data_IF_329578356079
#
_entry.id   IF_329578356079
#
_cell.length_a   1.000
_cell.length_b   1.000
_cell.length_c   1.000
_cell.angle_alpha   90.00
_cell.angle_beta   90.00
_cell.angle_gamma   90.00
#
_symmetry.space_group_name_H-M   'P 1'
#
loop_
_entity.id
_entity.type
_entity.pdbx_description
1 polymer ?
#
# COMPACT_ATOMS: atom_id res chain seq x y z
N UNK A 1 -16.24 -9.13 -0.07
CA UNK A 1 -17.46 -8.41 -1.09
C UNK A 1 -16.80 -8.67 -2.42
N UNK A 2 -17.55 -8.83 -2.99
CA UNK A 2 -17.89 -8.70 -4.32
C UNK A 2 -17.26 -7.43 -4.82
N UNK A 3 -16.40 -7.17 -5.92
CA UNK A 3 -16.09 -5.79 -6.68
C UNK A 3 -18.15 -5.15 -6.62
N UNK A 4 -18.69 -5.60 -7.09
CA UNK A 4 -20.23 -5.11 -7.42
C UNK A 4 -20.35 -4.07 -5.79
N UNK A 5 -20.29 -5.04 -4.56
CA UNK A 5 -20.38 -4.59 -3.50
C UNK A 5 -19.00 -3.56 -2.72
N UNK A 6 -18.04 -2.90 -3.53
CA UNK A 6 -17.43 -2.28 -3.39
C UNK A 6 -17.95 -1.01 -3.54
N UNK A 7 -18.71 -0.86 -4.69
CA UNK A 7 -19.47 0.33 -5.18
C UNK A 7 -21.38 0.41 -4.47
N UNK A 8 -21.48 1.16 -3.31
CA UNK A 8 -22.45 0.98 -2.59
C UNK A 8 -23.91 1.71 -4.11
N UNK A 9 -23.59 2.82 -4.07
CA UNK A 9 -23.94 3.57 -5.41
C UNK A 9 -23.17 4.31 -6.27
N UNK A 10 -23.49 4.40 -7.85
CA UNK A 10 -23.51 5.25 -8.90
C UNK A 10 -23.70 6.15 -8.75
N UNK A 11 -23.16 7.70 -8.95
CA UNK A 11 -23.48 9.00 -9.58
C UNK A 11 -23.35 10.14 -8.27
N UNK A 12 -24.21 10.94 -8.54
CA UNK A 12 -24.27 11.97 -7.49
C UNK A 12 -23.07 13.06 -7.57
N UNK A 13 -22.37 12.87 -8.20
CA UNK A 13 -21.26 13.93 -8.49
C UNK A 13 -22.11 15.61 -8.91
N UNK A 14 -21.85 16.57 -7.99
CA UNK A 14 -22.44 18.23 -7.93
C UNK A 14 -21.27 18.74 -9.02
N UNK A 15 -21.78 20.02 -9.36
CA UNK A 15 -21.00 20.59 -10.08
C UNK A 15 -19.53 21.09 -10.05
N UNK A 16 -19.20 21.14 -8.95
CA UNK A 16 -17.96 20.79 -8.07
C UNK A 16 -16.92 19.83 -7.88
N UNK A 17 -17.76 18.89 -7.69
CA UNK A 17 -17.15 17.56 -7.92
C UNK A 17 -16.97 17.11 -9.24
N UNK A 18 -17.54 17.31 -10.35
CA UNK A 18 -16.99 17.33 -11.91
C UNK A 18 -15.76 18.23 -11.88
N UNK A 19 -15.87 19.81 -11.69
CA UNK A 19 -14.93 20.51 -12.48
C UNK A 19 -13.73 20.13 -11.51
N UNK A 20 -13.72 19.77 -10.07
CA UNK A 20 -12.56 19.02 -9.41
C UNK A 20 -12.34 17.60 -9.91
N UNK A 21 -12.86 16.97 -11.11
CA UNK A 21 -12.57 15.56 -11.12
C UNK A 21 -11.30 16.22 -12.56
N UNK A 22 -12.46 17.14 -13.56
CA UNK A 22 -11.88 17.22 -13.98
C UNK A 22 -10.45 18.38 -14.39
N UNK A 23 -10.28 18.87 -13.28
CA UNK A 23 -8.88 19.84 -13.41
C UNK A 23 -9.09 21.07 -13.99
N UNK A 24 -10.75 21.75 -13.59
CA UNK A 24 -10.74 22.85 -14.20
C UNK A 24 -10.92 23.84 -12.98
N UNK A 25 -9.40 24.43 -12.93
CA UNK A 25 -9.69 25.11 -11.44
C UNK A 25 -10.31 26.73 -11.38
N UNK A 26 -10.60 26.66 -13.05
CA UNK A 26 -11.43 28.14 -12.92
C UNK A 26 -12.80 27.81 -12.65
N UNK A 27 -13.22 26.62 -13.44
CA UNK A 27 -14.90 26.10 -13.09
C UNK A 27 -14.87 26.35 -11.54
N UNK A 28 -13.96 25.43 -10.95
CA UNK A 28 -13.94 25.18 -9.29
C UNK A 28 -14.05 26.26 -8.70
N UNK A 29 -12.76 27.60 -8.88
CA UNK A 29 -13.08 28.98 -8.41
C UNK A 29 -14.45 29.58 -8.81
N UNK A 30 -15.14 29.84 -10.01
CA UNK A 30 -16.43 30.08 -9.99
C UNK A 30 -17.73 29.45 -9.40
N UNK A 31 -17.21 27.92 -9.02
CA UNK A 31 -18.88 27.41 -8.81
C UNK A 31 -18.52 28.43 -7.00
N UNK A 32 -17.03 27.62 -6.40
CA UNK A 32 -17.33 28.34 -5.18
C UNK A 32 -17.40 29.56 -4.83
N UNK A 33 -17.30 30.98 -5.78
CA UNK A 33 -17.70 32.09 -5.60
C UNK A 33 -19.33 32.58 -5.62
N UNK A 34 -19.85 31.17 -6.72
CA UNK A 34 -21.49 31.55 -6.53
C UNK A 34 -21.99 30.61 -5.28
N UNK A 35 -21.14 30.37 -4.48
CA UNK A 35 -21.79 29.79 -2.78
C UNK A 35 -22.11 28.22 -3.04
N UNK A 36 -21.72 27.61 -4.43
CA UNK A 36 -21.22 25.88 -4.00
C UNK A 36 -20.76 25.29 -3.24
N UNK A 37 -21.53 24.38 -2.50
CA UNK A 37 -21.03 23.69 -1.03
C UNK A 37 -19.65 23.01 -0.85
N UNK A 38 -18.63 23.72 -0.63
CA UNK A 38 -16.96 23.19 -0.39
C UNK A 38 -16.77 21.84 -0.34
N UNK A 39 -17.94 21.48 0.80
CA UNK A 39 -17.77 20.13 1.88
C UNK A 39 -18.75 19.11 0.86
N UNK A 40 -19.83 19.11 -0.21
CA UNK A 40 -20.76 18.20 -0.51
C UNK A 40 -20.13 17.20 -1.05
N UNK A 41 -20.52 16.36 -0.54
CA UNK A 41 -19.91 14.74 -1.07
C UNK A 41 -20.32 14.23 -2.40
N UNK A 42 -19.88 13.24 -2.84
CA UNK A 42 -20.48 12.26 -4.02
C UNK A 42 -21.54 11.40 -3.34
N UNK A 43 -22.74 10.77 -3.87
CA UNK A 43 -23.69 10.35 -3.22
C UNK A 43 -23.28 8.83 -3.01
N UNK A 44 -22.13 8.36 -4.14
CA UNK A 44 -21.61 7.31 -4.56
C UNK A 44 -20.75 6.58 -3.53
N UNK A 45 -19.69 7.26 -2.77
CA UNK A 45 -18.76 6.99 -2.06
C UNK A 45 -18.29 8.17 -1.22
N UNK A 46 -18.65 8.98 -1.05
CA UNK A 46 -19.14 10.06 -0.36
C UNK A 46 -17.42 10.82 -0.01
N UNK A 47 -17.17 11.00 -1.67
CA UNK A 47 -15.98 11.50 -1.62
C UNK A 47 -16.49 12.86 -1.87
N UNK A 48 -15.59 13.70 -1.16
CA UNK A 48 -15.54 15.25 -1.37
C UNK A 48 -14.56 16.17 -2.41
N UNK A 49 -14.89 17.43 -2.38
CA UNK A 49 -14.29 18.02 -3.08
C UNK A 49 -13.06 18.23 -3.48
N UNK A 50 -12.37 17.78 -2.67
CA UNK A 50 -10.97 17.74 -2.12
C UNK A 50 -10.46 16.49 -1.90
N UNK A 51 -11.11 15.33 -2.36
CA UNK A 51 -10.53 13.95 -2.03
C UNK A 51 -10.95 13.91 -3.68
N UNK A 52 -11.83 14.59 -3.95
CA UNK A 52 -12.03 14.18 -5.72
C UNK A 52 -10.73 14.51 -6.24
N UNK A 53 -10.50 15.64 -5.99
CA UNK A 53 -9.79 16.22 -6.93
C UNK A 53 -8.36 15.31 -6.51
N UNK A 54 -7.90 15.15 -5.17
CA UNK A 54 -6.61 14.20 -4.98
C UNK A 54 -6.34 13.35 -5.79
N UNK A 55 -7.42 12.38 -5.84
CA UNK A 55 -7.40 10.86 -6.78
C UNK A 55 -7.10 11.34 -7.78
N UNK A 56 -7.49 12.39 -8.72
CA UNK A 56 -6.79 12.28 -10.28
C UNK A 56 -5.96 13.44 -10.07
N UNK A 57 -4.99 13.64 -9.17
CA UNK A 57 -3.90 14.38 -9.10
C UNK A 57 -3.91 15.78 -9.34
N UNK A 58 -4.99 16.37 -9.56
CA UNK A 58 -4.96 17.91 -9.28
C UNK A 58 -4.95 18.72 -8.12
N UNK A 59 -3.33 18.47 -7.48
CA UNK A 59 -2.94 18.91 -5.90
C UNK A 59 -3.47 20.71 -6.50
N UNK A 60 -2.88 21.19 -7.10
CA UNK A 60 -3.06 22.99 -6.99
C UNK A 60 -4.67 23.13 -6.90
N UNK A 61 -5.60 22.22 -7.31
CA UNK A 61 -6.92 22.26 -6.95
C UNK A 61 -7.52 21.68 -5.32
N UNK A 62 -7.07 20.75 -4.72
CA UNK A 62 -6.85 20.38 -3.51
C UNK A 62 -6.02 21.41 -2.37
N UNK A 63 -5.18 22.11 -3.11
CA UNK A 63 -4.43 22.84 -2.47
C UNK A 63 -5.78 24.16 -2.40
N UNK A 64 -5.78 24.51 -3.24
CA UNK A 64 -7.15 25.72 -3.48
C UNK A 64 -8.18 25.31 -2.61
N UNK A 65 -8.83 24.61 -2.27
CA UNK A 65 -10.04 24.12 -2.04
C UNK A 65 -9.63 24.00 -0.33
N UNK A 66 -8.38 23.52 0.06
CA UNK A 66 -7.56 23.77 1.67
C UNK A 66 -7.82 24.93 2.30
N UNK A 67 -7.45 26.08 1.14
CA UNK A 67 -6.87 27.25 1.16
C UNK A 67 -8.67 28.00 1.57
N UNK A 68 -9.43 27.40 0.63
CA UNK A 68 -10.97 27.94 1.19
C UNK A 68 -12.17 27.22 1.77
N UNK A 69 -11.09 26.55 2.88
CA UNK A 69 -11.87 25.98 4.25
C UNK A 69 -12.06 24.31 4.03
N UNK A 70 -12.49 23.84 2.59
CA UNK A 70 -12.27 22.65 3.12
C UNK A 70 -11.91 21.31 4.26
N UNK A 71 -12.41 20.80 4.68
CA UNK A 71 -11.98 19.66 5.58
C UNK A 71 -10.88 18.60 5.34
N UNK A 72 -9.86 18.74 5.69
CA UNK A 72 -8.39 17.78 5.55
C UNK A 72 -8.75 16.69 5.79
N UNK A 73 -9.89 15.66 6.35
CA UNK A 73 -10.17 14.90 7.28
C UNK A 73 -11.51 13.74 6.58
N UNK A 74 -12.38 15.04 5.87
CA UNK A 74 -13.05 14.09 4.95
C UNK A 74 -13.06 12.55 4.55
N UNK A 75 -13.91 11.51 4.79
CA UNK A 75 -13.07 10.59 4.00
C UNK A 75 -14.05 10.11 2.42
N UNK A 76 -14.03 9.53 2.38
CA UNK A 76 -15.11 8.62 1.66
C UNK A 76 -15.20 6.98 2.48
N UNK A 77 -16.08 6.42 1.45
CA UNK A 77 -16.90 5.23 2.40
C UNK A 77 -15.59 4.35 2.60
N UNK A 78 -14.66 4.36 1.57
CA UNK A 78 -13.24 3.22 1.95
C UNK A 78 -12.43 3.47 3.08
N UNK A 79 -12.66 4.98 4.06
CA UNK A 79 -11.76 5.28 4.77
C UNK A 79 -10.56 6.36 4.04
N UNK A 80 -11.08 6.72 3.23
CA UNK A 80 -9.80 7.45 2.10
C UNK A 80 -9.71 9.01 2.94
N UNK A 81 -8.87 9.49 3.36
CA UNK A 81 -8.62 11.06 3.07
C UNK A 81 -7.81 11.83 1.82
N UNK A 82 -7.70 12.66 1.61
CA UNK A 82 -7.06 13.36 1.01
C UNK A 82 -5.45 13.23 1.22
N UNK A 83 -5.03 13.26 2.49
CA UNK A 83 -3.76 12.67 2.99
C UNK A 83 -3.52 11.09 2.48
N UNK A 84 -4.06 10.54 2.65
CA UNK A 84 -3.65 8.55 1.72
C UNK A 84 -3.61 8.93 0.59
N UNK A 85 -4.77 9.45 -0.07
CA UNK A 85 -4.70 9.42 -1.56
C UNK A 85 -3.56 10.24 -1.99
N UNK A 86 -3.18 11.37 -1.60
CA UNK A 86 -2.13 12.30 -1.98
C UNK A 86 -1.01 11.32 -1.91
N UNK A 87 -0.46 10.40 -1.27
CA UNK A 87 0.68 9.24 -1.42
C UNK A 87 0.23 8.32 -2.25
N UNK A 88 -0.98 8.09 -2.34
CA UNK A 88 -1.64 6.73 -3.14
C UNK A 88 -1.04 7.11 -4.71
N UNK A 89 -1.70 8.28 -5.22
CA UNK A 89 -2.00 9.08 -6.10
C UNK A 89 -0.20 9.24 -6.65
N UNK A 90 0.81 9.24 -5.97
CA UNK A 90 2.47 9.66 -5.93
C UNK A 90 3.04 8.05 -6.52
N UNK A 91 2.30 7.41 -6.35
CA UNK A 91 3.10 5.76 -6.37
C UNK A 91 1.96 4.87 -7.15
N UNK A 92 0.87 5.25 -7.48
CA UNK A 92 0.13 4.30 -8.52
C UNK A 92 0.21 4.19 -9.59
N UNK A 93 -0.39 3.36 -10.17
CA UNK A 93 -0.10 2.90 -11.64
C UNK A 93 -0.45 3.81 -12.79
N UNK A 94 0.26 4.55 -13.56
CA UNK A 94 -0.67 5.62 -14.26
C UNK A 94 -0.90 4.51 -15.37
N UNK A 95 -1.89 4.62 -16.19
CA UNK A 95 -2.66 4.73 -17.37
C UNK A 95 -2.36 5.76 -18.25
N UNK A 96 -3.16 5.44 -19.36
CA UNK A 96 -3.14 6.34 -19.99
C UNK A 96 -4.51 6.69 -19.94
N UNK A 97 -4.77 7.49 -18.93
CA UNK A 97 -6.11 8.21 -18.73
C UNK A 97 -6.13 9.43 -19.47
N UNK A 98 -7.43 9.94 -19.88
CA UNK A 98 -7.93 10.77 -20.67
C UNK A 98 -6.74 12.21 -20.39
N UNK A 99 -5.99 12.34 -19.30
CA UNK A 99 -5.17 13.20 -19.70
C UNK A 99 -4.07 13.11 -18.27
N UNK A 100 -3.19 12.60 -19.19
CA UNK A 100 -1.50 11.46 -18.79
C UNK A 100 -0.60 12.26 -17.96
N UNK A 101 -0.40 13.86 -18.93
CA UNK A 101 0.19 15.02 -18.38
C UNK A 101 -0.15 16.22 -17.51
N UNK A 102 -1.42 15.82 -16.79
CA UNK A 102 -2.17 16.59 -16.38
C UNK A 102 -1.12 16.95 -14.69
N UNK A 103 -0.79 16.27 -14.03
CA UNK A 103 0.18 15.92 -13.06
C UNK A 103 1.45 16.67 -13.16
N UNK A 104 1.99 16.44 -14.74
CA UNK A 104 2.88 17.67 -15.17
C UNK A 104 2.94 19.23 -15.06
N UNK A 105 1.51 19.45 -14.58
CA UNK A 105 0.94 20.98 -14.72
C UNK A 105 0.92 21.34 -13.62
N UNK A 106 0.85 20.78 -12.62
CA UNK A 106 0.68 20.96 -11.41
C UNK A 106 2.28 21.48 -10.52
N UNK A 107 1.37 22.60 -9.91
CA UNK A 107 2.64 23.79 -9.19
C UNK A 107 3.23 23.00 -8.02
N UNK A 108 1.50 22.67 -6.76
CA UNK A 108 1.87 22.08 -5.43
C UNK A 108 2.27 20.57 -6.19
N UNK A 109 3.56 19.95 -5.56
CA UNK A 109 3.99 18.73 -5.28
C UNK A 109 3.32 17.78 -4.53
N UNK A 110 3.62 16.73 -4.48
CA UNK A 110 2.81 15.89 -3.09
C UNK A 110 3.65 15.75 -1.70
N UNK A 111 4.51 16.67 -1.50
CA UNK A 111 5.09 16.78 -0.37
C UNK A 111 4.23 18.01 0.45
N UNK A 112 4.22 18.90 -0.46
CA UNK A 112 3.25 20.64 -0.24
C UNK A 112 1.99 20.04 0.05
N UNK A 113 1.46 19.31 -0.80
CA UNK A 113 0.10 19.05 -0.05
C UNK A 113 -0.10 18.13 0.73
N UNK A 114 0.97 17.34 1.28
CA UNK A 114 0.66 16.30 2.65
C UNK A 114 1.23 17.27 3.51
N UNK A 115 2.15 17.94 3.66
CA UNK A 115 2.47 19.04 4.62
C UNK A 115 1.54 20.32 4.67
N UNK A 116 0.66 20.46 3.83
CA UNK A 116 -0.48 21.25 3.87
C UNK A 116 -1.50 20.64 4.34
N UNK A 117 -2.00 19.48 4.11
CA UNK A 117 -3.15 18.86 4.74
C UNK A 117 -3.19 18.48 6.65
N UNK A 118 -1.67 18.78 6.76
CA UNK A 118 -1.03 17.90 7.98
C UNK A 118 -1.39 19.18 9.03
N UNK A 119 -0.50 20.31 8.33
CA UNK A 119 -0.55 21.84 8.78
C UNK A 119 -2.28 22.12 9.37
N UNK A 120 -3.32 21.86 8.46
CA UNK A 120 -4.47 21.98 8.41
C UNK A 120 -5.48 20.76 9.61
N UNK A 121 -4.73 20.36 9.91
CA UNK A 121 -5.08 19.29 11.42
C UNK A 121 -5.54 17.50 10.64
N UNK A 122 -4.88 17.06 9.59
CA UNK A 122 -5.05 15.97 8.61
C UNK A 122 -4.90 14.51 10.10
N UNK A 123 -5.65 14.14 9.84
CA UNK A 123 -4.72 13.35 11.03
C UNK A 123 -4.32 11.88 10.52
N UNK A 124 -2.57 11.93 10.72
CA UNK A 124 -1.89 10.72 9.93
C UNK A 124 -2.25 9.28 10.26
N UNK A 125 -3.12 8.56 10.95
CA UNK A 125 -3.02 7.56 11.32
C UNK A 125 -4.35 7.38 11.26
N UNK A 126 -5.25 7.43 10.46
CA UNK A 126 -6.76 7.41 9.41
C UNK A 126 -6.06 6.27 9.00
N UNK A 127 -7.26 5.25 8.98
CA UNK A 127 -7.16 3.68 8.46
C UNK A 127 -8.34 3.48 7.65
N UNK A 128 -7.73 2.75 6.00
CA UNK A 128 -8.87 2.22 5.11
C UNK A 128 -9.62 1.24 6.41
N UNK A 129 -11.16 1.54 5.74
CA UNK A 129 -12.07 0.31 5.81
C UNK A 129 -12.24 -0.69 4.90
N UNK A 130 -11.78 -0.72 4.05
CA UNK A 130 -11.39 -1.80 2.73
C UNK A 130 -10.58 -1.05 2.06
N UNK A 131 -9.83 -2.60 1.19
CA UNK A 131 -9.18 -2.13 0.02
C UNK A 131 -9.91 -1.06 -1.14
N UNK A 132 -8.61 -0.24 -1.34
CA UNK A 132 -9.06 0.70 -2.45
C UNK A 132 -9.26 0.13 -3.75
N UNK A 133 -10.46 0.46 -4.34
CA UNK A 133 -10.87 0.20 -5.82
C UNK A 133 -9.65 0.62 -6.64
N UNK A 134 -9.09 1.84 -7.13
CA UNK A 134 -8.37 2.82 -7.43
C UNK A 134 -6.72 2.35 -7.35
N UNK A 135 -6.82 1.78 -6.33
CA UNK A 135 -4.83 1.13 -6.20
C UNK A 135 -4.36 0.39 -7.02
N UNK A 136 -5.46 -0.87 -7.68
CA UNK A 136 -5.09 -1.41 -9.12
C UNK A 136 -5.74 -1.47 -10.06
N UNK A 137 -4.69 -1.65 -11.59
CA UNK A 137 -5.90 -1.89 -12.37
C UNK A 137 -6.34 -3.28 -12.90
N UNK A 138 -7.52 -3.23 -12.38
CA UNK A 138 -8.53 -4.56 -12.73
C UNK A 138 -8.34 -5.39 -11.73
N UNK A 139 -9.11 -6.00 -10.78
CA UNK A 139 -9.20 -7.31 -10.18
C UNK A 139 -8.19 -7.76 -9.23
N UNK A 140 -7.80 -6.69 -7.96
CA UNK A 140 -6.75 -6.62 -6.69
C UNK A 140 -5.46 -8.13 -6.80
N UNK A 141 -4.85 -7.89 -8.27
CA UNK A 141 -4.04 -8.51 -8.20
C UNK A 141 -2.73 -8.61 -7.60
N UNK A 142 -2.40 -7.33 -5.98
CA UNK A 142 -1.30 -7.15 -5.59
C UNK A 142 -1.52 -8.00 -4.81
N UNK A 143 -2.25 -9.25 -4.48
CA UNK A 143 -1.80 -10.09 -3.14
C UNK A 143 -1.80 -9.60 -1.81
N UNK A 144 -2.18 -7.89 -2.08
CA UNK A 144 -1.72 -6.84 -0.43
C UNK A 144 -3.39 -6.50 -0.72
N UNK A 145 -4.06 -7.17 0.71
CA UNK A 145 -5.10 -6.52 1.39
C UNK A 145 -5.11 -4.70 2.33
N UNK A 146 -5.18 -3.63 1.48
CA UNK A 146 -4.96 -2.52 2.07
C UNK A 146 -6.07 -2.07 3.27
N UNK A 147 -7.17 -3.00 3.61
CA UNK A 147 -7.90 -2.53 4.63
C UNK A 147 -7.18 -2.31 5.65
N UNK A 148 -7.54 -1.42 6.63
CA UNK A 148 -6.60 -0.83 7.85
C UNK A 148 -5.55 -0.37 7.61
N UNK A 149 -5.15 -0.24 6.46
CA UNK A 149 -3.25 0.83 6.44
C UNK A 149 -3.58 1.89 6.64
N UNK A 150 -2.78 2.72 6.97
CA UNK A 150 -2.44 4.20 7.54
C UNK A 150 -1.62 4.45 6.28
N UNK A 151 -1.82 6.39 6.61
CA UNK A 151 -1.07 7.40 5.39
C UNK A 151 0.46 6.96 5.51
N UNK A 152 1.36 6.51 7.06
CA UNK A 152 2.72 6.06 6.95
C UNK A 152 2.92 4.59 6.64
N UNK A 153 1.94 3.70 6.54
CA UNK A 153 1.83 2.42 5.83
C UNK A 153 1.84 2.44 4.02
N UNK A 154 0.82 3.17 3.39
CA UNK A 154 0.83 3.53 2.20
C UNK A 154 2.29 4.42 1.97
N UNK A 155 3.21 5.04 2.59
CA UNK A 155 3.77 5.76 2.27
C UNK A 155 5.56 4.54 1.98
N UNK A 156 5.20 3.43 3.18
CA UNK A 156 6.24 2.61 3.05
C UNK A 156 6.08 1.61 2.17
N UNK A 157 4.71 1.56 2.12
CA UNK A 157 5.05 0.70 0.39
C UNK A 157 5.27 1.19 -0.42
N UNK A 158 5.29 2.23 -0.58
CA UNK A 158 5.74 3.33 -1.60
C UNK A 158 7.31 3.78 -1.82
N UNK A 159 7.98 2.99 -0.55
CA UNK A 159 9.32 3.19 -0.32
C UNK A 159 9.70 4.51 -0.46
N UNK A 160 9.08 5.08 0.62
CA UNK A 160 9.17 6.72 0.39
C UNK A 160 9.28 7.16 1.92
N UNK A 161 10.85 7.57 2.17
CA UNK A 161 11.53 8.11 3.20
C UNK A 161 11.25 9.30 3.61
N UNK A 162 11.33 10.15 2.79
CA UNK A 162 10.78 11.76 2.79
C UNK A 162 9.02 11.93 3.46
N UNK A 163 8.04 10.87 2.64
CA UNK A 163 7.03 10.90 3.37
C UNK A 163 6.46 10.61 4.82
N UNK A 164 7.48 9.36 5.09
CA UNK A 164 7.69 8.60 6.50
C UNK A 164 7.83 9.66 7.33
N UNK A 165 9.30 10.24 7.00
CA UNK A 165 9.49 11.49 7.80
C UNK A 165 8.74 12.63 8.04
N UNK A 166 7.86 12.99 7.11
CA UNK A 166 7.15 13.78 7.68
C UNK A 166 5.65 13.53 8.00
N UNK A 167 5.43 12.50 7.77
CA UNK A 167 4.12 12.06 8.52
C UNK A 167 4.53 12.08 10.23
N UNK A 168 5.67 11.38 10.96
CA UNK A 168 6.50 11.26 12.01
C UNK A 168 6.10 12.11 12.70
N UNK A 169 6.28 13.49 11.93
CA UNK A 169 6.51 15.13 12.77
C UNK A 169 5.11 15.50 13.05
N UNK A 170 4.41 14.86 12.27
CA UNK A 170 2.84 14.84 12.81
C UNK A 170 1.96 14.38 13.61
N UNK A 171 2.98 13.18 14.23
CA UNK A 171 2.24 11.85 15.33
C UNK A 171 2.03 10.81 14.42
N UNK A 172 2.31 10.26 12.96
CA UNK A 172 2.19 9.22 12.79
C UNK A 172 2.49 8.29 13.68
N UNK A 173 1.72 6.79 13.26
CA UNK A 173 2.31 5.71 14.12
C UNK A 173 2.80 4.36 12.81
N UNK A 174 4.37 4.33 13.65
CA UNK A 174 4.41 3.35 12.31
C UNK A 174 4.68 2.16 12.02
N UNK A 175 4.01 1.77 14.41
CA UNK A 175 3.81 0.43 14.46
C UNK A 175 2.33 -0.42 13.60
N UNK A 176 1.58 0.26 13.05
CA UNK A 176 0.21 0.15 13.03
C UNK A 176 -0.30 -0.70 11.48
N UNK A 177 -0.66 -1.75 11.17
CA UNK A 177 -0.29 -2.85 10.58
C UNK A 177 -2.19 -2.52 9.74
N UNK A 178 -1.87 -2.94 8.37
CA UNK A 178 -3.15 -3.61 7.80
C UNK A 178 -4.01 -4.64 8.49
N UNK A 179 -5.28 -5.12 8.11
CA UNK A 179 -5.91 -6.35 8.73
C UNK A 179 -5.62 -7.55 7.71
N UNK A 180 -6.11 -8.20 8.44
CA UNK A 180 -5.95 -9.42 8.01
C UNK A 180 -7.29 -9.66 7.55
N UNK A 181 -7.44 -10.36 6.27
CA UNK A 181 -8.80 -10.25 5.24
C UNK A 181 -9.49 -11.03 5.76
N UNK A 182 -11.16 -11.17 5.68
CA UNK A 182 -11.89 -12.26 6.23
C UNK A 182 -11.40 -13.35 4.73
N UNK A 183 -11.32 -15.18 5.45
CA UNK A 183 -11.21 -15.90 4.52
C UNK A 183 -12.26 -16.26 3.26
N UNK A 184 -11.81 -16.03 2.04
CA UNK A 184 -12.10 -16.47 0.86
C UNK A 184 -11.12 -15.92 -0.45
N UNK A 185 -10.49 -17.15 -0.45
CA UNK A 185 -9.38 -17.04 -2.02
C UNK A 185 -9.53 -18.53 -2.27
N UNK A 186 -9.92 -18.13 -4.19
CA UNK A 186 -10.30 -19.40 -4.60
C UNK A 186 -9.27 -19.49 -5.76
N UNK A 187 -8.58 -20.57 -5.47
CA UNK A 187 -7.61 -21.22 -6.39
C UNK A 187 -6.47 -22.10 -5.95
N UNK A 188 -5.11 -22.70 -6.26
CA UNK A 188 -4.27 -23.27 -5.79
C UNK A 188 -2.96 -22.61 -4.83
N UNK A 189 -3.54 -20.80 -5.14
CA UNK A 189 -2.67 -19.99 -4.92
C UNK A 189 -3.58 -19.06 -3.64
N UNK A 190 -4.60 -20.44 -3.36
CA UNK A 190 -5.31 -19.03 -1.91
C UNK A 190 -4.02 -19.83 -0.87
N UNK A 191 -4.51 -18.75 0.52
CA UNK A 191 -3.87 -19.10 1.22
C UNK A 191 -4.50 -20.52 1.97
N UNK A 192 -3.89 -21.65 2.18
CA UNK A 192 -4.19 -22.81 3.08
C UNK A 192 -5.26 -22.30 3.99
N UNK A 193 -6.56 -22.44 3.96
CA UNK A 193 -7.74 -22.53 4.61
C UNK A 193 -7.32 -22.38 6.34
N UNK A 194 -8.42 -22.15 7.18
CA UNK A 194 -8.20 -22.05 8.49
C UNK A 194 -8.87 -23.30 8.47
N UNK A 195 -8.58 -24.33 7.81
CA UNK A 195 -9.43 -26.17 7.78
C UNK A 195 -8.63 -26.91 8.71
N UNK A 196 -8.60 -26.31 9.98
CA UNK A 196 -7.38 -27.24 11.12
C UNK A 196 -7.41 -28.46 10.91
N UNK A 197 -7.12 -28.79 9.35
CA UNK A 197 -6.32 -30.38 8.80
C UNK A 197 -4.55 -30.50 9.25
N UNK A 198 -4.49 -29.14 8.85
CA UNK A 198 -2.32 -29.20 8.11
C UNK A 198 -2.01 -28.26 9.53
N UNK A 199 -1.35 -28.96 10.32
CA UNK A 199 -0.47 -28.05 11.21
C UNK A 199 0.47 -27.34 10.90
N UNK A 200 0.12 -26.25 11.29
CA UNK A 200 0.87 -24.58 10.51
C UNK A 200 2.41 -24.61 10.89
N UNK A 201 3.13 -24.87 9.58
CA UNK A 201 4.85 -25.48 10.31
C UNK A 201 5.48 -24.09 10.93
N UNK A 202 4.92 -23.03 10.93
CA UNK A 202 5.59 -21.81 11.28
C UNK A 202 5.51 -21.99 13.28
N UNK A 203 5.09 -22.82 13.44
CA UNK A 203 4.51 -22.38 14.86
C UNK A 203 3.67 -21.13 15.82
N UNK A 204 3.24 -20.30 14.97
CA UNK A 204 3.15 -19.11 15.12
C UNK A 204 1.42 -19.09 15.77
N UNK A 205 1.00 -18.48 16.61
CA UNK A 205 -0.25 -18.36 17.02
C UNK A 205 -1.25 -17.93 16.15
N UNK A 206 -2.40 -18.64 16.08
CA UNK A 206 -3.32 -17.61 14.68
C UNK A 206 -3.61 -16.62 15.26
N UNK A 207 -3.89 -16.09 14.01
CA UNK A 207 -4.45 -14.28 13.57
C UNK A 207 -5.93 -14.46 13.13
N UNK A 208 -7.27 -13.73 14.02
CA UNK A 208 -8.14 -14.19 13.88
C UNK A 208 -8.18 -12.94 12.98
N UNK A 209 -9.46 -13.25 11.42
CA UNK A 209 -9.83 -12.17 10.67
C UNK A 209 -10.17 -10.94 11.46
N UNK A 210 -10.03 -9.66 10.50
CA UNK A 210 -10.03 -8.51 10.95
C UNK A 210 -8.42 -8.41 11.79
N UNK A 211 -7.93 -9.38 12.83
CA UNK A 211 -6.76 -8.70 13.55
C UNK A 211 -5.29 -8.27 12.17
N UNK A 212 -4.37 -8.20 13.20
CA UNK A 212 -2.85 -7.13 12.75
C UNK A 212 -2.76 -8.64 11.28
N UNK A 213 -2.84 -7.53 9.99
CA UNK A 213 -2.39 -8.10 8.66
C UNK A 213 -0.65 -7.86 8.32
N UNK A 214 -0.69 -6.63 7.60
CA UNK A 214 0.85 -6.27 6.95
C UNK A 214 1.86 -5.45 7.59
N UNK A 215 2.48 -5.10 8.58
CA UNK A 215 3.44 -4.44 9.07
C UNK A 215 4.07 -3.25 7.85
N UNK A 216 4.18 -2.09 8.18
CA UNK A 216 5.01 -1.26 7.55
C UNK A 216 6.12 -1.78 7.22
N UNK A 217 7.21 -2.35 7.91
CA UNK A 217 8.25 -2.89 7.36
C UNK A 217 7.87 -3.98 6.51
N UNK A 218 7.11 -4.58 6.20
CA UNK A 218 6.59 -5.71 5.10
C UNK A 218 6.24 -4.91 3.97
N UNK A 219 5.41 -4.33 4.53
CA UNK A 219 5.43 -3.31 2.93
C UNK A 219 6.72 -2.75 2.27
N UNK A 220 7.40 -2.21 3.22
CA UNK A 220 9.15 -1.22 2.98
C UNK A 220 9.61 -2.50 2.29
N UNK A 221 9.74 -3.79 2.24
CA UNK A 221 10.73 -5.21 1.91
C UNK A 221 9.43 -5.82 0.70
N UNK A 222 8.83 -5.46 0.43
CA UNK A 222 7.95 -5.48 -1.02
C UNK A 222 7.01 -6.66 -0.63
N UNK A 223 6.15 -6.75 -0.03
CA UNK A 223 4.86 -7.74 0.31
C UNK A 223 4.32 -7.60 -0.74
N UNK A 224 3.90 -8.71 -1.67
CA UNK A 224 3.23 -9.16 -3.01
C UNK A 224 4.15 -8.60 -4.24
N UNK A 225 5.68 -7.93 -3.87
CA UNK A 225 6.47 -8.13 -5.10
C UNK A 225 7.08 -9.18 -5.19
N UNK A 226 7.03 -9.83 -6.53
CA UNK A 226 7.98 -10.77 -6.83
C UNK A 226 6.96 -12.07 -6.67
N UNK A 227 5.51 -12.00 -6.68
CA UNK A 227 4.77 -13.14 -6.46
C UNK A 227 3.67 -13.01 -7.67
N UNK A 228 4.08 -12.29 -8.67
CA UNK A 228 3.51 -13.28 -9.96
C UNK A 228 2.47 -12.26 -10.81
N UNK A 229 1.77 -11.50 -9.86
CA UNK A 229 0.46 -10.91 -10.18
C UNK A 229 0.91 -9.07 -10.13
N UNK A 230 -0.19 -8.41 -10.51
CA UNK A 230 0.05 -7.00 -10.84
C UNK A 230 0.90 -5.90 -9.80
N UNK A 231 1.12 -6.56 -8.39
CA UNK A 231 1.70 -5.72 -7.49
C UNK A 231 2.86 -5.30 -8.20
N UNK A 232 3.38 -5.82 -9.70
CA UNK A 232 4.58 -4.76 -10.35
C UNK A 232 4.03 -3.49 -11.07
N UNK A 233 2.72 -3.44 -10.90
CA UNK A 233 1.95 -2.43 -11.40
C UNK A 233 2.27 -1.67 -10.84
N UNK A 234 2.30 -1.05 -9.18
CA UNK A 234 2.74 0.34 -8.67
C UNK A 234 4.12 0.74 -8.65
N UNK A 235 4.11 1.98 -8.34
CA UNK A 235 6.00 3.08 -8.97
C UNK A 235 5.77 2.99 -7.11
N UNK A 236 7.14 2.72 -6.91
CA UNK A 236 7.76 2.97 -5.39
C UNK A 236 9.03 4.55 -5.64
N UNK A 237 9.46 5.04 -5.10
CA UNK A 237 10.28 5.41 -4.79
C UNK A 237 11.78 4.96 -5.61
N UNK A 238 12.30 5.72 -6.52
CA UNK A 238 14.16 5.54 -7.20
C UNK A 238 14.67 5.10 -5.73
N UNK A 239 15.51 3.92 -6.35
CA UNK A 239 16.20 3.62 -5.42
C UNK A 239 15.74 3.38 -3.60
N UNK A 240 14.61 3.48 -3.28
CA UNK A 240 14.02 3.14 -2.21
C UNK A 240 13.98 2.65 -1.31
N UNK A 241 14.02 1.22 -1.81
CA UNK A 241 13.94 -0.28 -1.23
C UNK A 241 14.82 -0.44 0.23
N UNK A 242 16.02 -0.57 -0.06
CA UNK A 242 17.18 -0.33 0.83
C UNK A 242 17.20 0.66 2.14
N UNK A 243 17.15 1.78 1.56
CA UNK A 243 16.71 2.91 2.42
C UNK A 243 15.68 2.78 3.55
N UNK A 244 14.52 2.94 2.78
CA UNK A 244 13.01 2.79 3.78
C UNK A 244 13.10 1.53 4.54
N UNK A 245 13.72 0.00 4.21
CA UNK A 245 14.15 -1.19 5.08
C UNK A 245 15.11 -0.22 6.22
N UNK A 246 16.03 0.23 6.38
CA UNK A 246 17.06 1.30 6.70
C UNK A 246 16.65 1.67 7.66
N UNK A 247 15.77 2.45 7.19
CA UNK A 247 14.91 3.69 8.08
C UNK A 247 13.94 3.37 8.97
N UNK A 248 13.31 1.96 8.83
CA UNK A 248 12.54 1.40 9.78
C UNK A 248 13.16 0.67 10.98
N UNK A 249 14.56 0.30 10.62
CA UNK A 249 15.22 -0.96 11.49
C UNK A 249 15.66 -0.37 12.35
N UNK A 250 16.87 0.82 11.62
CA UNK A 250 17.70 1.82 12.30
C UNK A 250 17.36 3.29 13.22
N UNK A 251 16.33 3.67 12.68
CA UNK A 251 15.45 4.77 13.05
C UNK A 251 14.73 4.37 14.19
N UNK A 252 13.86 3.75 13.32
CA UNK A 252 12.52 3.68 14.47
C UNK A 252 12.33 2.29 14.78
N UNK A 253 13.46 1.56 14.92
CA UNK A 253 13.83 0.30 15.75
C UNK A 253 12.96 -1.18 15.73
N UNK A 254 12.18 -0.72 14.74
CA UNK A 254 11.39 -1.83 13.86
C UNK A 254 12.13 -3.52 14.16
N UNK A 255 11.46 -4.35 14.41
CA UNK A 255 12.04 -5.87 14.60
C UNK A 255 12.26 -6.47 13.25
N UNK A 256 13.60 -6.95 12.76
CA UNK A 256 13.99 -7.32 11.65
C UNK A 256 12.88 -8.24 11.58
N UNK A 257 13.10 -9.29 12.29
CA UNK A 257 12.25 -10.74 12.02
C UNK A 257 10.44 -10.62 12.66
N UNK A 258 10.05 -9.29 12.29
CA UNK A 258 8.65 -9.25 12.31
C UNK A 258 7.71 -9.86 11.55
N UNK A 259 6.80 -10.82 12.42
CA UNK A 259 5.77 -11.40 10.94
C UNK A 259 4.74 -10.91 10.74
N UNK A 260 4.24 -10.83 9.27
CA UNK A 260 2.97 -10.62 8.91
C UNK A 260 1.80 -11.90 8.95
N UNK A 261 0.75 -11.81 8.41
CA UNK A 261 -0.06 -12.44 8.62
C UNK A 261 -0.51 -13.91 8.26
N UNK A 262 0.64 -14.36 7.47
CA UNK A 262 0.90 -15.62 6.84
C UNK A 262 2.16 -16.05 6.95
N UNK A 263 3.00 -15.16 7.82
CA UNK A 263 3.82 -15.50 8.31
C UNK A 263 5.58 -15.18 7.50
N UNK A 264 5.34 -14.18 6.81
CA UNK A 264 6.77 -13.66 6.56
C UNK A 264 7.36 -13.10 6.98
N UNK A 265 8.81 -12.87 6.83
CA UNK A 265 9.37 -12.29 7.44
C UNK A 265 9.64 -10.99 6.38
N UNK A 266 10.65 -9.69 6.19
CA UNK A 266 11.15 -9.01 6.23
C UNK A 266 12.21 -9.82 5.12
N UNK A 267 12.65 -10.71 5.37
CA UNK A 267 13.98 -11.60 4.46
C UNK A 267 13.20 -12.49 3.39
N UNK A 268 11.78 -12.93 3.71
CA UNK A 268 11.06 -13.35 3.09
C UNK A 268 10.25 -12.97 1.70
N UNK A 269 10.57 -11.64 1.79
CA UNK A 269 9.96 -10.34 0.77
C UNK A 269 10.89 -10.24 0.02
N UNK A 270 12.27 -9.94 0.86
CA UNK A 270 13.23 -9.61 -0.11
C UNK A 270 13.61 -10.53 -1.31
N UNK A 271 14.22 -12.17 -0.47
CA UNK A 271 13.94 -13.39 -1.29
C UNK A 271 12.96 -13.36 -2.66
N UNK A 272 11.57 -13.45 -2.46
CA UNK A 272 10.62 -13.30 -3.66
C UNK A 272 11.30 -12.56 -4.80
N UNK A 273 12.09 -11.28 -4.44
CA UNK A 273 12.43 -10.09 -4.95
C UNK A 273 13.99 -10.51 -5.76
N UNK A 274 14.50 -11.25 -5.28
CA UNK A 274 15.93 -11.59 -5.83
C UNK A 274 17.00 -10.55 -5.51
N UNK A 275 16.46 -9.88 -4.49
CA UNK A 275 16.96 -8.49 -3.75
C UNK A 275 18.10 -9.17 -2.34
N UNK A 276 19.38 -9.57 -3.43
CA UNK A 276 20.58 -10.09 -2.63
C UNK A 276 21.23 -8.62 -1.63
N UNK A 277 21.03 -7.71 -1.90
CA UNK A 277 21.46 -6.76 -1.61
C UNK A 277 20.66 -6.36 -0.18
N UNK A 278 19.78 -6.20 -0.25
CA UNK A 278 18.88 -5.96 1.15
C UNK A 278 18.68 -7.18 1.59
N UNK A 279 18.94 -8.73 1.47
CA UNK A 279 18.96 -9.80 1.91
C UNK A 279 20.01 -9.66 2.89
N UNK A 280 21.47 -9.59 2.09
CA UNK A 280 22.42 -9.50 2.96
C UNK A 280 22.34 -8.39 3.90
N UNK A 281 22.24 -7.13 3.71
CA UNK A 281 21.51 -5.98 4.75
C UNK A 281 20.59 -6.75 6.40
N UNK A 282 19.57 -7.23 6.13
CA UNK A 282 18.83 -7.68 6.53
C UNK A 282 19.80 -8.81 7.36
N UNK A 283 20.53 -9.72 7.21
CA UNK A 283 21.19 -10.58 7.78
C UNK A 283 22.48 -9.93 8.65
N UNK A 284 22.77 -8.70 8.23
CA UNK A 284 23.58 -8.40 9.10
C UNK A 284 22.78 -7.60 10.27
N UNK A 285 21.59 -7.64 10.34
CA UNK A 285 20.67 -7.06 11.43
C UNK A 285 20.21 -8.43 12.44
N UNK A 286 20.56 -9.62 11.79
CA UNK A 286 19.90 -10.66 12.55
C UNK A 286 18.59 -11.42 12.35
N UNK A 287 18.52 -11.26 10.96
CA UNK A 287 17.36 -11.73 10.38
C UNK A 287 17.66 -13.44 10.64
N UNK A 288 16.46 -13.95 10.70
CA UNK A 288 16.17 -15.45 11.13
C UNK A 288 16.34 -16.04 9.50
N UNK A 289 17.29 -16.30 8.97
CA UNK A 289 17.08 -17.60 7.76
C UNK A 289 16.54 -18.39 8.10
N UNK A 290 16.03 -19.08 9.20
CA UNK A 290 15.44 -20.31 9.06
C UNK A 290 13.85 -20.44 9.40
N UNK A 291 13.42 -19.02 9.43
CA UNK A 291 12.12 -19.04 9.49
C UNK A 291 11.28 -19.57 8.23
N UNK A 292 10.17 -20.19 9.04
CA UNK A 292 8.93 -20.84 8.13
C UNK A 292 7.59 -19.95 8.02
N UNK A 293 7.04 -19.76 7.08
CA UNK A 293 5.65 -19.54 6.89
C UNK A 293 4.65 -20.54 6.95
N UNK A 294 3.47 -19.76 7.23
CA UNK A 294 2.39 -20.81 7.55
C UNK A 294 2.16 -21.41 6.70
N UNK A 295 2.25 -21.32 5.65
CA UNK A 295 1.94 -22.45 4.19
C UNK A 295 3.42 -23.32 4.38
N UNK A 296 4.78 -23.26 5.35
CA UNK A 296 5.70 -24.31 5.15
C UNK A 296 6.89 -23.41 3.74
N UNK A 297 6.76 -22.66 3.65
CA UNK A 297 7.79 -21.98 2.47
C UNK A 297 9.15 -21.44 3.38
N UNK A 298 10.46 -21.19 2.84
CA UNK A 298 11.52 -20.87 3.79
C UNK A 298 11.73 -19.76 2.71
N UNK A 299 12.67 -19.18 3.48
CA UNK A 299 13.00 -17.80 2.83
C UNK A 299 14.01 -18.33 1.01
N UNK A 300 14.61 -19.63 1.16
CA UNK A 300 14.80 -20.34 -0.14
C UNK A 300 13.74 -20.10 -1.24
N UNK A 301 13.08 -20.89 -0.50
CA UNK A 301 11.58 -20.83 -1.44
C UNK A 301 10.84 -20.33 -2.34
N UNK A 302 10.84 -18.74 -1.17
CA UNK A 302 10.46 -17.53 -1.70
C UNK A 302 11.18 -16.85 -3.19
N UNK A 303 12.83 -17.68 -3.11
CA UNK A 303 13.68 -16.73 -4.64
C UNK A 303 13.40 -18.32 -5.55
N UNK A 304 13.27 -19.23 -5.13
CA UNK A 304 12.60 -20.17 -5.89
C UNK A 304 11.37 -20.69 -6.86
N UNK A 305 11.23 -19.41 -6.94
CA UNK A 305 9.72 -19.41 -8.28
C UNK A 305 8.59 -19.82 -7.35
N UNK A 306 7.72 -19.29 -6.34
CA UNK A 306 6.93 -19.82 -5.00
C UNK A 306 5.22 -20.15 -5.58
N UNK A 307 5.22 -19.31 -6.62
CA UNK A 307 4.31 -18.95 -7.80
C UNK A 307 4.16 -19.19 -9.31
N UNK A 308 3.44 -20.06 -9.80
CA UNK A 308 3.71 -20.35 -11.39
C UNK A 308 4.45 -18.99 -12.29
N UNK A 309 4.26 -18.38 -12.32
CA UNK A 309 4.61 -17.18 -13.06
C UNK A 309 5.59 -16.40 -12.83
N UNK A 310 6.64 -16.52 -12.37
CA UNK A 310 8.04 -16.16 -12.15
C UNK A 310 8.98 -17.22 -12.14
N UNK A 311 9.84 -16.91 -12.97
CA UNK A 311 11.23 -17.90 -13.05
C UNK A 311 11.63 -17.52 -11.41
N UNK A 312 12.44 -18.92 -11.45
CA UNK A 312 13.83 -18.77 -10.04
C UNK A 312 14.69 -17.93 -10.53
N UNK A 313 15.10 -16.75 -8.82
CA UNK A 313 16.04 -15.82 -9.05
C UNK A 313 17.48 -17.20 -8.55
N UNK A 314 17.73 -17.81 -9.43
CA UNK A 314 18.92 -18.43 -9.22
C UNK A 314 20.24 -18.60 -8.00
N UNK A 315 20.56 -17.55 -8.50
CA UNK A 315 21.73 -17.21 -7.84
C UNK A 315 21.18 -16.34 -6.08
N UNK A 316 20.10 -16.27 -5.78
CA UNK A 316 19.67 -15.50 -4.86
C UNK A 316 19.21 -17.11 -3.74
N UNK A 317 18.74 -18.78 -5.05
CA UNK A 317 18.59 -19.82 -4.03
C UNK A 317 19.96 -19.65 -3.56
N UNK A 318 20.98 -19.70 -4.24
CA UNK A 318 22.32 -20.37 -4.08
C UNK A 318 22.89 -19.42 -3.05
N UNK A 319 22.74 -18.24 -2.99
CA UNK A 319 22.94 -17.47 -1.56
C UNK A 319 22.26 -17.77 -0.84
N UNK A 320 20.97 -18.18 -0.31
CA UNK A 320 20.41 -18.65 0.63
C UNK A 320 20.81 -19.34 0.64
N UNK A 321 20.67 -20.21 0.41
CA UNK A 321 21.45 -22.04 0.81
C UNK A 321 22.58 -22.04 1.46
N UNK A 322 23.47 -21.25 1.15
CA UNK A 322 24.90 -20.88 1.50
C UNK A 322 25.18 -20.19 3.00
N UNK A 323 23.42 -19.19 3.02
CA UNK A 323 23.60 -18.44 4.09
C UNK A 323 22.63 -19.46 5.39
N UNK A 324 22.05 -20.83 4.68
CA UNK A 324 21.65 -21.79 5.81
C UNK A 324 20.21 -22.04 5.51
N UNK A 325 19.65 -21.26 4.67
CA UNK A 325 17.75 -21.48 4.07
C UNK A 325 17.75 -22.43 3.41
N UNK A 326 17.38 -24.10 3.69
CA UNK A 326 16.52 -25.24 3.35
C UNK A 326 15.58 -24.73 2.23
N UNK A 327 16.16 -25.11 1.23
CA UNK A 327 15.59 -25.03 -0.54
C UNK A 327 14.58 -26.31 -0.28
N UNK A 328 13.00 -26.23 -0.55
CA UNK A 328 12.13 -27.36 -0.55
C UNK A 328 12.16 -27.96 -2.24
N UNK A 329 12.80 -27.59 -2.69
CA UNK A 329 13.17 -27.76 -4.88
C UNK A 329 11.80 -27.47 -5.03
N UNK A 330 10.66 -27.57 -4.58
CA UNK A 330 9.49 -27.08 -5.01
C UNK A 330 8.84 -26.20 -6.26
N UNK A 331 9.56 -25.77 -6.44
CA UNK A 331 9.48 -24.70 -7.88
C UNK A 331 8.09 -25.10 -8.31
N UNK A 332 7.44 -23.84 -8.48
CA UNK A 332 6.05 -23.74 -9.24
C UNK A 332 6.02 -23.18 -10.58
N UNK A 333 7.10 -22.71 -11.08
CA UNK A 333 7.52 -22.02 -12.40
C UNK A 333 8.67 -22.75 -13.12
N UNK A 334 9.12 -23.80 -12.80
CA UNK A 334 9.69 -24.48 -12.90
C UNK A 334 8.91 -25.96 -13.44
#
# INVERSE_FOLDING_TARGET
>A
MSYGELVGSKGGLTPLLFAAREGNIEAVKALLDAGAPIGQVSDGDHTSPMLMATINGHFDIARLLLERGASPNQMSDAGATPLYATINVQYAAKSLYPQPTAQKQQRTTYLELMEALLKAGANPNVRLSKHLWYMSYNFDLLGVNTAGATPFWRAAYGTDVPAMRLLLRYGADPSIPTRKPAGRVRGDDAPAEDDGEVADPSGLPPIPAGGPGVYPIHAASGVGYGEGYAANSHMHAPDGWLPSVKFLIEELGVDVNSRDHNGYTPLHHAAARGDNEMIMYLMSKGADITAVSRRGQTVADMANGPVQRIPPFVETVKLLEKLGSKNSNKCRSC
#
